data_IF_597480856951
#
_entry.id   IF_597480856951
#
_cell.length_a   1.000
_cell.length_b   1.000
_cell.length_c   1.000
_cell.angle_alpha   90.00
_cell.angle_beta   90.00
_cell.angle_gamma   90.00
#
_symmetry.space_group_name_H-M   'P 1'
#
loop_
_entity.id
_entity.type
_entity.pdbx_description
1 polymer ?
#
# COMPACT_ATOMS: atom_id res chain seq x y z
N UNK A 1 47.69 4.26 2.11
CA UNK A 1 46.33 4.67 2.00
C UNK A 1 45.47 3.89 0.82
N UNK A 2 45.14 2.48 0.57
CA UNK A 2 45.56 1.64 -0.66
C UNK A 2 44.27 1.27 -1.41
N UNK A 3 44.37 1.28 -2.41
CA UNK A 3 43.16 0.97 -3.18
C UNK A 3 42.02 0.42 -2.79
N UNK A 4 42.30 -0.66 -1.97
CA UNK A 4 41.63 -2.14 -1.63
C UNK A 4 40.47 -1.37 -0.27
N UNK A 5 41.03 -0.10 0.22
CA UNK A 5 40.77 0.73 1.18
C UNK A 5 39.61 1.53 1.04
N UNK A 6 39.52 2.28 -0.09
CA UNK A 6 38.95 3.04 -0.78
C UNK A 6 37.51 2.30 -1.32
N UNK A 7 37.93 1.20 -2.18
CA UNK A 7 36.79 0.46 -2.27
C UNK A 7 35.92 -0.25 -1.03
N UNK A 8 36.15 -0.46 0.07
CA UNK A 8 35.61 -0.92 1.08
C UNK A 8 34.99 0.42 1.85
N UNK A 9 35.78 1.50 1.87
CA UNK A 9 35.16 2.67 2.23
C UNK A 9 33.68 3.02 1.07
N UNK A 10 34.07 3.24 -0.17
CA UNK A 10 32.97 2.85 -1.29
C UNK A 10 31.77 2.31 -0.94
N UNK A 11 31.57 0.76 -0.59
CA UNK A 11 30.50 -0.23 -0.19
C UNK A 11 30.18 0.03 1.16
N UNK A 12 30.53 0.23 1.89
CA UNK A 12 29.89 0.69 3.20
C UNK A 12 28.96 2.30 3.23
N UNK A 13 29.74 3.01 2.18
CA UNK A 13 29.12 4.43 2.07
C UNK A 13 27.60 3.87 1.53
N UNK A 14 27.31 3.02 0.79
CA UNK A 14 26.74 2.75 -0.50
C UNK A 14 25.17 2.08 0.30
N UNK A 15 25.89 1.01 1.53
CA UNK A 15 24.49 0.13 2.16
C UNK A 15 23.98 1.31 3.00
N UNK A 16 24.41 2.09 3.85
CA UNK A 16 23.75 3.62 4.61
C UNK A 16 22.56 4.08 3.73
N UNK A 17 22.16 3.90 2.70
CA UNK A 17 21.00 4.97 2.08
C UNK A 17 19.85 4.01 1.45
N UNK A 18 20.00 2.66 1.77
CA UNK A 18 18.67 1.68 1.52
C UNK A 18 17.43 2.57 1.92
N UNK A 19 16.72 3.03 1.46
CA UNK A 19 15.19 3.59 1.78
C UNK A 19 14.18 2.33 2.42
N UNK A 20 13.97 2.64 3.60
CA UNK A 20 12.94 1.77 3.86
C UNK A 20 11.75 0.96 2.95
N UNK A 21 11.69 0.04 2.71
CA UNK A 21 9.91 -0.36 1.84
C UNK A 21 9.25 -1.20 2.15
N UNK A 22 7.88 -1.11 1.65
CA UNK A 22 7.34 -2.64 2.47
C UNK A 22 7.12 -3.74 0.88
N UNK A 23 7.27 -4.70 0.93
CA UNK A 23 7.23 -6.06 0.20
C UNK A 23 6.30 -6.52 0.63
N UNK A 24 5.07 -6.66 -0.59
CA UNK A 24 4.07 -7.94 -0.34
C UNK A 24 4.52 -9.22 -1.15
N UNK A 25 3.62 -10.09 -0.78
CA UNK A 25 3.71 -12.07 -0.78
C UNK A 25 4.15 -12.03 -2.66
N UNK A 26 3.59 -11.44 -3.75
CA UNK A 26 3.90 -11.00 -4.91
C UNK A 26 5.16 -10.45 -5.49
N UNK A 27 6.08 -10.32 -4.52
CA UNK A 27 7.24 -9.44 -4.57
C UNK A 27 7.43 -8.26 -5.01
N UNK A 28 6.04 -7.12 -4.81
CA UNK A 28 5.90 -5.88 -5.57
C UNK A 28 6.52 -5.44 -3.95
N UNK A 29 7.20 -3.71 -4.93
CA UNK A 29 7.83 -3.27 -3.34
C UNK A 29 7.33 -2.07 -3.43
N UNK A 30 6.89 -1.68 -2.80
CA UNK A 30 6.28 0.01 -2.25
C UNK A 30 6.82 0.67 -1.23
N UNK A 31 7.27 2.21 -1.82
CA UNK A 31 7.92 3.33 -0.81
C UNK A 31 7.19 3.72 0.54
N UNK A 32 7.74 4.06 1.53
CA UNK A 32 7.33 4.60 2.56
C UNK A 32 6.27 5.74 1.96
N UNK A 33 5.09 5.58 3.02
CA UNK A 33 4.17 6.55 2.37
C UNK A 33 3.44 6.26 0.79
N UNK A 34 3.71 5.26 -0.12
CA UNK A 34 3.00 5.04 -1.35
C UNK A 34 1.57 4.22 -1.10
N UNK A 35 0.55 4.59 -1.64
CA UNK A 35 -0.65 4.29 -1.53
C UNK A 35 -0.45 3.00 -3.04
N UNK A 36 -1.40 2.11 -2.95
CA UNK A 36 -1.62 1.34 -3.97
C UNK A 36 -2.62 0.39 -4.05
N UNK A 37 -3.13 0.31 -5.75
CA UNK A 37 -4.41 -1.25 -5.67
C UNK A 37 -4.19 -1.93 -5.09
N UNK A 38 -4.56 -2.81 -4.18
CA UNK A 38 -4.25 -4.63 -3.65
C UNK A 38 -5.62 -5.10 -4.12
N UNK A 39 -5.33 -6.63 -4.19
CA UNK A 39 -6.43 -7.62 -4.76
C UNK A 39 -7.68 -6.55 -5.73
N UNK A 40 -7.40 -6.04 -6.39
CA UNK A 40 -8.39 -5.12 -7.03
C UNK A 40 -9.73 -4.37 -6.30
N UNK A 41 -9.69 -4.43 -5.28
CA UNK A 41 -10.80 -4.52 -4.16
C UNK A 41 -10.84 -3.19 -3.23
N UNK A 42 -8.96 -2.90 -2.90
CA UNK A 42 -8.24 -2.47 -2.12
C UNK A 42 -7.57 -1.50 -2.11
N UNK A 43 -7.58 -0.54 -1.41
CA UNK A 43 -6.12 0.96 -1.32
C UNK A 43 -5.34 0.51 -0.08
N UNK A 44 -4.13 -0.37 -0.38
CA UNK A 44 -3.09 -0.08 0.77
C UNK A 44 -1.96 0.72 0.40
N UNK A 45 -1.65 1.61 2.09
CA UNK A 45 -0.55 2.28 2.05
C UNK A 45 0.75 1.38 2.78
N UNK A 46 1.53 1.95 2.18
CA UNK A 46 3.07 1.58 2.62
C UNK A 46 3.51 2.68 4.09
N UNK A 47 3.81 2.11 4.96
CA UNK A 47 4.65 2.32 6.66
C UNK A 47 5.50 1.51 6.58
N UNK A 48 6.89 1.78 5.67
CA UNK A 48 7.91 1.41 5.93
C UNK A 48 9.02 2.34 7.11
N UNK A 49 9.93 1.86 7.97
CA UNK A 49 10.85 1.87 8.78
C UNK A 49 12.01 1.54 8.41
N UNK A 50 13.21 1.62 9.35
CA UNK A 50 14.21 1.06 8.96
C UNK A 50 14.39 0.23 9.66
N UNK A 51 13.57 -0.91 10.35
CA UNK A 51 13.37 -1.63 11.41
C UNK A 51 12.51 -2.29 11.07
N UNK A 52 11.39 -2.31 9.66
CA UNK A 52 10.35 -3.17 9.35
C UNK A 52 9.15 -2.26 8.88
N UNK A 53 8.31 -2.93 7.90
CA UNK A 53 7.12 -2.54 7.26
C UNK A 53 5.84 -2.61 8.20
N UNK A 54 5.16 -2.08 7.85
CA UNK A 54 3.23 -2.61 8.00
C UNK A 54 2.43 -2.02 6.61
N UNK A 55 1.53 -2.48 6.32
CA UNK A 55 1.08 -2.08 5.73
C UNK A 55 -1.07 -1.84 5.56
N UNK A 56 -1.17 -0.75 5.96
CA UNK A 56 -3.01 -0.77 5.86
C UNK A 56 -4.01 -0.31 4.55
N UNK A 57 -5.28 -0.74 5.18
CA UNK A 57 -6.09 -0.49 3.72
C UNK A 57 -6.62 1.00 4.73
N UNK A 58 -6.61 1.65 3.49
CA UNK A 58 -6.71 3.02 3.27
C UNK A 58 -8.23 3.94 3.12
N UNK A 59 -8.68 2.60 1.61
CA UNK A 59 -9.92 2.97 0.63
C UNK A 59 -9.96 1.95 0.26
N UNK A 60 -11.49 1.73 -0.33
CA UNK A 60 -11.93 0.25 -1.36
C UNK A 60 -11.30 0.76 -2.82
N UNK A 61 -11.39 0.03 -3.66
CA UNK A 61 -11.36 0.24 -4.73
C UNK A 61 -12.24 -0.06 -5.40
N UNK A 62 -12.88 0.09 -6.48
CA UNK A 62 -13.81 -0.44 -7.19
C UNK A 62 -13.51 -0.21 -8.66
N UNK A 63 -12.77 -1.42 -9.17
CA UNK A 63 -11.92 -1.97 -9.97
C UNK A 63 -13.16 -1.96 -11.56
N UNK A 64 -14.58 -1.92 -11.88
CA UNK A 64 -15.04 -1.99 -12.83
C UNK A 64 -15.08 -0.57 -12.92
N UNK A 65 -14.61 0.66 -12.44
CA UNK A 65 -14.83 2.16 -12.35
C UNK A 65 -13.59 2.62 -12.37
N UNK A 66 -12.50 2.13 -11.75
CA UNK A 66 -10.90 3.01 -11.62
C UNK A 66 -11.94 4.11 -10.45
N UNK A 67 -12.21 3.84 -9.26
CA UNK A 67 -12.94 4.45 -8.24
C UNK A 67 -12.44 4.22 -7.01
N UNK A 68 -12.03 5.04 -6.47
CA UNK A 68 -11.66 4.92 -4.36
C UNK A 68 -12.67 5.68 -4.08
N UNK A 69 -13.14 4.57 -2.72
CA UNK A 69 -14.36 5.16 -1.78
C UNK A 69 -13.46 4.82 -0.52
N UNK A 70 -12.88 6.04 0.07
CA UNK A 70 -13.21 6.24 1.62
C UNK A 70 -13.41 5.44 2.54
N UNK A 71 -12.74 5.25 3.18
CA UNK A 71 -13.36 4.27 4.66
C UNK A 71 -14.55 5.24 5.15
N UNK A 72 -15.79 4.04 5.63
CA UNK A 72 -17.47 5.15 5.59
C UNK A 72 -17.71 5.78 4.87
N UNK A 73 -17.25 5.39 3.34
CA UNK A 73 -17.88 6.73 2.17
C UNK A 73 -19.13 5.29 1.55
N UNK A 74 -19.96 5.92 0.98
CA UNK A 74 -20.86 5.15 0.41
C UNK A 74 -21.38 5.93 -0.85
N UNK A 75 -21.35 5.11 -2.04
CA UNK A 75 -21.61 6.18 -3.65
C UNK A 75 -22.24 5.21 -4.05
N UNK A 76 -23.37 5.76 -5.40
CA UNK A 76 -23.85 5.17 -6.13
C UNK A 76 -23.25 5.67 -7.36
N UNK A 77 -22.87 4.62 -8.47
CA UNK A 77 -22.68 4.64 -9.83
C UNK A 77 -23.10 3.54 -10.61
N UNK A 78 -24.00 3.92 -11.72
CA UNK A 78 -24.78 3.35 -12.88
C UNK A 78 -26.14 2.49 -12.16
N UNK A 79 -26.55 2.52 -11.47
CA UNK A 79 -27.33 2.08 -10.56
C UNK A 79 -27.16 1.01 -9.55
N UNK A 80 -25.99 1.02 -9.19
CA UNK A 80 -25.38 0.15 -8.27
C UNK A 80 -24.86 0.94 -6.74
N UNK A 81 -24.98 1.08 -5.54
CA UNK A 81 -24.77 1.43 -4.71
C UNK A 81 -23.05 0.76 -4.07
N UNK A 82 -22.07 1.22 -3.87
CA UNK A 82 -21.07 0.83 -3.39
C UNK A 82 -20.78 1.81 -1.95
N UNK A 83 -20.40 0.51 -1.14
CA UNK A 83 -20.06 1.47 0.35
C UNK A 83 -18.83 0.57 0.53
N UNK A 84 -17.80 1.45 1.32
CA UNK A 84 -16.65 1.12 1.88
C UNK A 84 -17.03 1.04 3.22
N UNK A 85 -16.75 -0.24 4.05
CA UNK A 85 -17.08 -0.43 5.51
C UNK A 85 -16.26 -0.76 6.05
N UNK A 86 -15.97 -0.42 7.33
CA UNK A 86 -15.64 -1.47 8.55
C UNK A 86 -16.12 -2.42 9.12
N UNK A 87 -16.05 -4.24 8.77
CA UNK A 87 -16.78 -5.14 9.44
C UNK A 87 -16.18 -5.15 10.48
N UNK A 88 -16.57 -6.38 11.28
CA UNK A 88 -15.79 -7.49 12.95
C UNK A 88 -14.45 -7.09 12.42
N UNK A 89 -13.49 -7.02 14.02
CA UNK A 89 -12.45 -7.05 14.17
C UNK A 89 -11.86 -5.80 13.16
N UNK A 90 -12.14 -4.80 12.96
CA UNK A 90 -11.11 -3.65 12.16
C UNK A 90 -11.39 -3.51 10.45
N UNK A 91 -12.04 -5.34 10.18
CA UNK A 91 -11.42 -5.29 8.38
C UNK A 91 -11.95 -4.66 7.91
N UNK A 92 -11.48 -4.11 6.60
CA UNK A 92 -12.34 -3.34 5.79
C UNK A 92 -13.15 -3.96 4.55
N UNK A 93 -14.23 -3.60 4.20
CA UNK A 93 -14.87 -4.41 3.20
C UNK A 93 -15.59 -3.51 2.19
N UNK A 94 -15.86 -3.85 1.00
CA UNK A 94 -16.58 -3.16 -0.17
C UNK A 94 -17.84 -3.79 -0.22
N UNK A 95 -18.89 -3.24 0.25
CA UNK A 95 -19.98 -3.90 -0.33
C UNK A 95 -20.99 -3.32 -1.40
N UNK A 96 -21.51 -3.93 -2.50
CA UNK A 96 -21.91 -3.71 -3.43
C UNK A 96 -23.35 -4.43 -3.68
N UNK A 97 -24.58 -3.38 -3.73
CA UNK A 97 -25.73 -3.59 -4.23
C UNK A 97 -26.46 -2.74 -5.02
N UNK A 98 -27.43 -3.50 -5.70
CA UNK A 98 -28.16 -3.19 -6.56
C UNK A 98 -29.47 -2.25 -6.64
N UNK A 99 -29.33 -1.12 -6.72
CA UNK A 99 -30.72 -0.33 -6.30
C UNK A 99 -31.82 -0.57 -7.16
#
# INVERSE_FOLDING_TARGET
MNSLQYVIFFIMVTMILAKPMCEEANGKKYRNGQTYVYDNSFVKKCYAKNNGYNTKIVACYIKGMKKRLNIGQTKTYKGMKYSCKRGPGNAVQLDEKSI
#
